data_IF_994529357505
#
_entry.id   IF_994529357505
#
_cell.length_a   1.000
_cell.length_b   1.000
_cell.length_c   1.000
_cell.angle_alpha   90.00
_cell.angle_beta   90.00
_cell.angle_gamma   90.00
#
_symmetry.space_group_name_H-M   'P 1'
#
loop_
_entity.id
_entity.type
_entity.pdbx_description
1 polymer ?
#
# COMPACT_ATOMS: atom_id res chain seq x y z
N UNK A 1 -23.70 -10.48 70.29
CA UNK A 1 -22.40 -10.01 70.38
C UNK A 1 -21.87 -9.22 69.33
N UNK A 2 -21.89 -7.83 69.42
CA UNK A 2 -21.49 -7.10 68.52
C UNK A 2 -20.01 -6.62 68.33
N UNK A 3 -19.50 -6.52 67.00
CA UNK A 3 -18.58 -6.20 66.88
C UNK A 3 -18.61 -5.21 65.24
N UNK A 4 -18.82 -3.82 65.93
CA UNK A 4 -18.50 -2.84 64.52
C UNK A 4 -17.42 -2.77 63.99
N UNK A 5 -16.77 -2.14 62.73
CA UNK A 5 -15.59 -0.85 62.41
C UNK A 5 -15.63 -1.33 61.15
N UNK A 6 -16.19 0.09 59.95
CA UNK A 6 -16.18 1.19 60.05
C UNK A 6 -14.84 1.39 59.98
N UNK A 7 -14.83 1.99 58.44
CA UNK A 7 -13.66 3.31 58.38
C UNK A 7 -14.31 3.62 56.58
N UNK A 8 -14.12 4.72 56.71
CA UNK A 8 -14.83 5.19 55.23
C UNK A 8 -13.35 6.54 54.78
N UNK A 9 -12.83 6.59 54.24
CA UNK A 9 -12.04 7.98 53.27
C UNK A 9 -12.03 7.88 51.73
N UNK A 10 -12.25 8.84 50.90
CA UNK A 10 -12.93 10.05 50.94
C UNK A 10 -12.51 10.65 49.18
N UNK A 11 -13.29 10.45 48.93
CA UNK A 11 -13.28 11.76 47.04
C UNK A 11 -12.38 12.70 47.06
N UNK A 12 -11.61 13.14 46.37
CA UNK A 12 -12.52 14.40 45.12
C UNK A 12 -11.55 14.47 43.75
N UNK A 13 -12.79 14.87 42.96
CA UNK A 13 -11.87 15.26 41.75
C UNK A 13 -11.66 16.93 41.65
N UNK A 14 -11.10 17.32 40.51
CA UNK A 14 -11.37 18.57 39.86
C UNK A 14 -11.23 18.36 38.00
N UNK A 15 -11.77 19.03 37.40
CA UNK A 15 -12.32 19.54 36.99
C UNK A 15 -11.05 21.28 36.52
N UNK A 16 -11.74 21.43 35.09
CA UNK A 16 -13.02 21.59 34.36
C UNK A 16 -12.44 22.15 32.93
N UNK A 17 -13.50 22.63 32.02
CA UNK A 17 -13.25 23.63 30.72
C UNK A 17 -12.25 24.09 30.14
N UNK A 18 -12.65 24.35 29.00
CA UNK A 18 -13.72 25.05 27.96
C UNK A 18 -14.17 24.94 26.36
N UNK A 19 -14.78 25.24 25.76
CA UNK A 19 -15.61 25.21 24.65
C UNK A 19 -15.11 25.83 23.35
N UNK A 20 -15.44 25.69 22.38
CA UNK A 20 -15.24 25.85 20.99
C UNK A 20 -16.42 27.40 20.84
N UNK A 21 -16.46 27.71 19.65
CA UNK A 21 -16.32 27.91 18.33
C UNK A 21 -16.27 29.24 17.74
N UNK A 22 -15.91 29.38 16.40
CA UNK A 22 -15.78 30.13 15.43
C UNK A 22 -15.00 30.05 14.17
N UNK A 23 -15.58 29.46 12.96
CA UNK A 23 -16.49 30.42 11.50
C UNK A 23 -16.46 32.05 11.39
N UNK A 24 -14.88 32.00 10.22
CA UNK A 24 -15.78 33.08 9.13
C UNK A 24 -14.47 33.13 7.87
N UNK A 25 -15.47 33.38 7.25
CA UNK A 25 -14.71 33.36 5.49
C UNK A 25 -14.12 35.11 5.13
N UNK A 26 -13.16 34.52 4.28
CA UNK A 26 -12.53 35.18 3.50
C UNK A 26 -12.51 35.02 1.78
N UNK A 27 -13.06 35.83 1.41
CA UNK A 27 -12.80 35.68 -0.25
C UNK A 27 -11.74 36.53 -0.49
N UNK A 28 -10.94 35.99 -1.70
CA UNK A 28 -10.40 37.56 -2.21
C UNK A 28 -10.06 36.78 -3.39
N UNK A 29 -10.95 37.80 -4.68
CA UNK A 29 -10.27 37.31 -5.61
C UNK A 29 -10.19 38.60 -6.42
N UNK A 30 -9.40 38.44 -7.10
CA UNK A 30 -9.16 39.26 -8.78
C UNK A 30 -8.03 40.41 -8.74
N UNK A 31 -7.33 41.02 -9.58
CA UNK A 31 -7.52 40.93 -10.89
C UNK A 31 -6.73 40.89 -12.16
N UNK A 32 -7.61 40.82 -12.98
CA UNK A 32 -6.96 40.39 -14.47
C UNK A 32 -5.97 41.88 -14.75
N UNK A 33 -5.41 41.62 -16.19
CA UNK A 33 -4.56 42.59 -16.90
C UNK A 33 -4.04 42.14 -18.60
N UNK A 34 -5.09 42.79 -19.31
CA UNK A 34 -4.79 42.49 -21.00
C UNK A 34 -3.65 42.95 -21.46
N UNK A 35 -3.03 42.51 -22.49
CA UNK A 35 -2.17 43.37 -23.22
C UNK A 35 -1.25 43.12 -24.12
N UNK A 36 -1.26 43.19 -25.88
CA UNK A 36 -0.44 42.56 -26.45
C UNK A 36 1.16 43.01 -27.25
N UNK A 37 1.51 42.75 -28.06
CA UNK A 37 2.67 43.26 -29.63
C UNK A 37 3.96 42.72 -28.94
N UNK A 38 5.19 42.11 -29.76
CA UNK A 38 4.67 42.23 -31.36
C UNK A 38 6.43 41.61 -31.61
N UNK A 39 6.41 40.36 -33.32
CA UNK A 39 7.18 39.65 -33.54
C UNK A 39 8.29 40.23 -33.31
N UNK A 40 9.38 39.61 -34.50
CA UNK A 40 10.06 39.13 -35.17
C UNK A 40 9.74 38.19 -35.82
N UNK A 41 10.38 38.24 -37.70
CA UNK A 41 10.25 37.14 -38.75
C UNK A 41 11.82 36.98 -38.97
N UNK A 42 12.27 36.24 -39.19
CA UNK A 42 13.37 35.61 -40.47
C UNK A 42 13.13 33.94 -40.36
N UNK A 43 12.81 33.16 -41.83
CA UNK A 43 13.28 33.56 -43.10
C UNK A 43 13.84 32.25 -43.47
N UNK A 44 12.93 31.24 -44.65
CA UNK A 44 13.40 30.49 -45.34
C UNK A 44 13.57 29.34 -45.47
N UNK A 45 12.82 27.95 -45.84
CA UNK A 45 13.28 27.27 -47.06
C UNK A 45 12.46 25.86 -47.00
N UNK A 46 11.78 26.12 -48.22
CA UNK A 46 11.27 24.95 -48.74
C UNK A 46 12.04 23.52 -49.04
N UNK A 47 11.98 22.74 -48.80
CA UNK A 47 12.50 21.43 -49.82
C UNK A 47 11.52 20.31 -49.36
N UNK A 48 11.20 19.78 -50.92
CA UNK A 48 10.52 18.25 -50.92
C UNK A 48 11.15 17.13 -51.40
N UNK A 49 11.15 16.31 -50.35
CA UNK A 49 11.14 14.41 -51.20
C UNK A 49 12.42 14.48 -51.63
N UNK A 50 13.16 13.84 -50.96
CA UNK A 50 13.13 11.88 -51.66
C UNK A 50 13.21 11.18 -50.96
N UNK A 51 12.94 9.57 -51.83
CA UNK A 51 12.90 8.35 -50.95
C UNK A 51 14.63 7.43 -51.19
N UNK A 52 14.84 6.73 -49.88
CA UNK A 52 15.76 6.01 -49.77
C UNK A 52 15.37 5.19 -48.89
N UNK A 53 15.28 3.81 -48.48
CA UNK A 53 15.37 2.58 -47.66
C UNK A 53 14.57 2.34 -46.47
N UNK A 54 13.63 1.98 -46.06
CA UNK A 54 12.86 1.36 -45.01
C UNK A 54 13.54 -0.14 -44.80
N UNK A 55 14.43 0.36 -44.19
CA UNK A 55 15.41 -0.73 -43.20
C UNK A 55 14.49 -1.10 -42.20
N UNK A 56 14.11 -1.94 -41.53
CA UNK A 56 13.05 -2.49 -40.51
C UNK A 56 13.51 -2.29 -39.87
N UNK A 57 12.86 -1.02 -39.09
CA UNK A 57 12.95 -1.14 -37.53
C UNK A 57 13.06 -1.52 -36.99
N UNK A 58 14.39 -2.10 -35.78
CA UNK A 58 14.27 -3.30 -35.36
C UNK A 58 13.09 -3.26 -33.86
N UNK A 59 12.34 -4.20 -34.20
CA UNK A 59 11.24 -3.85 -32.51
C UNK A 59 11.95 -3.61 -31.36
N UNK A 60 12.35 -2.27 -30.75
CA UNK A 60 12.41 -1.85 -29.38
C UNK A 60 11.71 -2.42 -28.55
N UNK A 61 12.37 -3.50 -28.07
CA UNK A 61 12.22 -4.44 -26.84
C UNK A 61 12.38 -3.65 -26.20
N UNK A 62 10.67 -3.49 -25.42
CA UNK A 62 10.24 -2.24 -24.12
C UNK A 62 11.08 -2.81 -23.48
N UNK A 63 12.31 -2.04 -22.62
CA UNK A 63 12.86 -2.76 -21.39
C UNK A 63 12.31 -2.42 -20.60
N UNK A 64 12.42 -3.81 -19.69
CA UNK A 64 11.24 -3.91 -18.47
C UNK A 64 11.92 -2.86 -17.52
N UNK A 65 11.35 -1.85 -17.15
CA UNK A 65 11.39 -1.13 -16.38
C UNK A 65 12.39 -1.37 -15.28
N UNK A 66 13.41 -0.67 -14.66
CA UNK A 66 14.26 -1.10 -13.36
C UNK A 66 13.20 -1.26 -11.90
N UNK A 67 12.30 -0.60 -11.84
CA UNK A 67 11.37 -0.90 -11.03
C UNK A 67 10.36 -2.94 -11.06
N UNK A 68 10.29 -3.17 -12.43
CA UNK A 68 9.77 -4.33 -12.27
C UNK A 68 10.21 -5.22 -12.11
N UNK A 69 11.87 -5.32 -12.20
CA UNK A 69 12.99 -6.39 -12.29
C UNK A 69 12.63 -6.57 -10.46
N UNK A 70 12.84 -5.44 -9.83
CA UNK A 70 12.81 -5.40 -8.54
C UNK A 70 12.04 -6.02 -7.69
N UNK A 71 10.69 -5.88 -8.19
CA UNK A 71 9.64 -6.73 -8.12
C UNK A 71 9.40 -7.98 -7.86
N UNK A 72 10.38 -8.75 -8.82
CA UNK A 72 10.19 -9.74 -9.43
C UNK A 72 11.56 -10.68 -8.61
N UNK A 73 12.54 -9.63 -8.62
CA UNK A 73 13.36 -10.59 -7.13
C UNK A 73 13.02 -10.40 -5.66
N UNK A 74 12.11 -9.45 -5.49
CA UNK A 74 11.71 -10.00 -4.42
C UNK A 74 10.42 -10.72 -4.42
N UNK A 75 9.60 -11.18 -5.09
CA UNK A 75 8.75 -11.83 -5.27
C UNK A 75 9.53 -13.46 -5.41
N UNK A 76 10.37 -13.29 -5.72
CA UNK A 76 11.57 -14.39 -5.85
C UNK A 76 11.56 -15.10 -4.57
N UNK A 77 12.52 -14.21 -3.62
CA UNK A 77 12.77 -13.91 -2.29
C UNK A 77 11.79 -14.92 -1.40
N UNK A 78 10.12 -14.20 -1.76
CA UNK A 78 9.26 -14.28 -0.93
C UNK A 78 8.98 -15.97 -1.06
N UNK A 79 9.54 -16.80 -2.13
CA UNK A 79 8.95 -18.16 -2.78
C UNK A 79 9.90 -19.32 -2.40
N UNK A 80 11.25 -18.30 -2.12
CA UNK A 80 12.62 -19.25 -2.01
C UNK A 80 12.80 -19.64 -0.59
N UNK A 81 13.22 -18.36 0.11
CA UNK A 81 13.53 -18.19 1.87
C UNK A 81 12.32 -18.55 2.29
N UNK A 82 12.97 -19.33 3.73
CA UNK A 82 11.74 -20.34 4.87
C UNK A 82 11.16 -18.52 5.43
N UNK A 83 9.99 -18.35 4.88
CA UNK A 83 9.39 -17.89 5.78
C UNK A 83 8.00 -18.74 6.17
N UNK A 84 7.48 -18.20 7.57
CA UNK A 84 6.26 -18.99 7.99
C UNK A 84 5.48 -17.99 8.76
N UNK A 85 3.66 -18.64 8.32
CA UNK A 85 2.77 -18.21 9.01
C UNK A 85 3.18 -18.50 10.54
N UNK A 86 2.50 -17.34 11.42
CA UNK A 86 2.40 -17.83 12.88
C UNK A 86 0.95 -17.77 13.37
N UNK A 87 0.18 -16.41 12.53
CA UNK A 87 -0.78 -16.38 13.29
C UNK A 87 -1.84 -15.74 12.18
N UNK A 88 -3.21 -15.76 11.69
CA UNK A 88 -4.16 -14.98 10.65
C UNK A 88 -4.88 -14.74 11.75
N UNK A 89 -5.12 -13.33 11.87
CA UNK A 89 -6.30 -12.73 12.32
C UNK A 89 -7.31 -12.07 11.35
N UNK A 90 -8.63 -12.53 11.16
CA UNK A 90 -9.43 -11.45 10.42
C UNK A 90 -10.09 -10.50 11.19
N UNK A 91 -9.64 -9.57 10.99
CA UNK A 91 -10.53 -8.18 11.65
C UNK A 91 -11.65 -7.64 11.01
N UNK A 92 -11.99 -7.47 9.64
CA UNK A 92 -12.69 -7.23 8.95
C UNK A 92 -12.94 -8.17 7.54
N UNK A 93 -13.87 -7.67 6.76
CA UNK A 93 -13.74 -8.88 5.61
C UNK A 93 -12.92 -7.61 4.50
N UNK A 94 -12.64 -6.51 4.21
CA UNK A 94 -11.37 -5.71 3.66
C UNK A 94 -10.11 -5.53 4.49
N UNK A 95 -10.30 -6.51 5.86
CA UNK A 95 -8.61 -6.33 6.49
C UNK A 95 -8.77 -7.48 7.26
N UNK A 96 -7.28 -7.81 6.93
CA UNK A 96 -6.40 -9.24 7.24
C UNK A 96 -5.47 -8.70 8.10
N UNK A 97 -4.79 -9.34 9.37
CA UNK A 97 -3.52 -9.40 9.86
C UNK A 97 -2.94 -10.51 9.87
N UNK A 98 -1.61 -10.66 9.55
CA UNK A 98 -0.75 -11.48 9.52
C UNK A 98 0.38 -11.27 10.10
N UNK A 99 0.84 -12.35 11.46
CA UNK A 99 1.75 -12.14 11.44
C UNK A 99 2.58 -13.45 11.57
N UNK A 100 4.09 -12.72 10.85
CA UNK A 100 4.90 -13.53 10.36
C UNK A 100 6.12 -14.55 10.69
N UNK A 101 7.22 -15.44 10.69
CA UNK A 101 8.70 -15.15 11.19
C UNK A 101 9.25 -15.53 9.57
N UNK A 102 10.47 -14.27 9.76
CA UNK A 102 11.52 -14.63 8.91
C UNK A 102 12.59 -15.72 8.77
N UNK A 103 13.29 -15.62 7.87
CA UNK A 103 14.34 -16.78 8.17
C UNK A 103 15.13 -17.24 8.79
N UNK A 104 15.59 -15.22 9.57
CA UNK A 104 16.45 -15.41 10.39
C UNK A 104 15.63 -15.22 12.05
N UNK A 105 14.70 -16.20 12.21
CA UNK A 105 13.73 -15.87 13.14
C UNK A 105 12.40 -14.65 13.64
N UNK A 106 13.45 -13.34 12.81
CA UNK A 106 12.50 -12.36 13.31
C UNK A 106 11.07 -12.36 12.97
N UNK A 107 10.45 -11.49 13.90
CA UNK A 107 9.11 -11.66 13.46
C UNK A 107 8.39 -10.52 12.58
N UNK A 108 7.48 -10.53 12.06
CA UNK A 108 7.11 -9.48 11.08
C UNK A 108 5.63 -9.44 11.04
N UNK A 109 4.86 -8.07 11.18
CA UNK A 109 3.32 -8.24 10.84
C UNK A 109 3.68 -7.50 9.64
N UNK A 110 2.02 -8.23 8.97
CA UNK A 110 1.93 -7.55 7.59
C UNK A 110 0.07 -7.60 7.76
N UNK A 111 -0.27 -6.32 7.44
CA UNK A 111 -1.26 -5.95 7.23
C UNK A 111 -1.62 -5.96 5.68
N UNK A 112 -3.09 -7.17 5.36
CA UNK A 112 -3.44 -6.62 3.74
C UNK A 112 -4.71 -6.29 4.23
N UNK A 113 -5.14 -4.61 3.41
CA UNK A 113 -5.61 -3.85 3.74
C UNK A 113 -6.06 -2.74 1.98
N UNK A 114 -7.20 -2.12 1.75
CA UNK A 114 -6.81 -1.06 1.22
C UNK A 114 -5.57 -0.47 0.57
N UNK A 115 -4.35 -0.50 1.83
CA UNK A 115 -3.44 0.01 1.04
C UNK A 115 -2.64 -1.27 2.22
N UNK A 116 -2.02 -2.23 1.67
CA UNK A 116 -0.87 -3.42 2.19
C UNK A 116 0.08 -2.70 3.04
N UNK A 117 0.53 -3.17 3.92
CA UNK A 117 1.14 -2.33 5.03
C UNK A 117 2.40 -3.59 5.98
N UNK A 118 3.50 -3.72 5.92
CA UNK A 118 4.41 -4.00 6.58
C UNK A 118 5.10 -3.60 7.69
N UNK A 119 5.63 -4.05 9.06
CA UNK A 119 6.67 -3.41 9.60
C UNK A 119 8.20 -3.75 9.49
N UNK A 120 8.47 -3.88 8.52
CA UNK A 120 10.16 -4.66 7.86
C UNK A 120 10.58 -3.63 7.30
N UNK A 121 12.39 -3.23 7.61
CA UNK A 121 13.12 -2.06 6.75
C UNK A 121 12.93 -1.67 5.61
N UNK A 122 12.33 -3.29 4.37
CA UNK A 122 12.12 -3.09 3.47
C UNK A 122 10.69 -2.49 2.60
N UNK A 123 9.65 -2.68 3.61
CA UNK A 123 8.54 -1.41 3.10
C UNK A 123 8.58 -0.15 3.85
N UNK A 124 9.49 -0.15 4.69
CA UNK A 124 9.85 1.38 5.14
C UNK A 124 9.90 2.23 4.08
N UNK A 125 11.26 1.87 2.93
CA UNK A 125 11.64 2.56 1.87
C UNK A 125 10.24 2.56 1.06
N UNK A 126 9.77 2.35 1.02
CA UNK A 126 8.54 2.92 0.16
C UNK A 126 8.03 1.49 -0.72
N UNK A 127 8.66 -0.06 -0.46
CA UNK A 127 8.39 -0.45 -1.20
C UNK A 127 7.96 -1.72 -1.13
N UNK A 128 6.63 -2.40 -2.12
CA UNK A 128 6.44 -4.09 -1.65
C UNK A 128 7.53 -4.95 -1.68
N UNK A 129 7.08 -5.42 -0.07
CA UNK A 129 8.17 -6.51 0.54
C UNK A 129 8.33 -7.54 0.31
N UNK A 130 9.18 -8.73 0.46
CA UNK A 130 8.91 -10.27 0.30
C UNK A 130 7.74 -10.57 1.13
N UNK A 131 7.97 -10.13 2.01
CA UNK A 131 6.60 -10.27 3.25
C UNK A 131 5.17 -10.12 2.72
N UNK A 132 5.11 -9.37 1.98
CA UNK A 132 3.83 -8.75 1.57
C UNK A 132 3.39 -9.94 0.37
N UNK A 133 4.82 -10.47 -0.79
CA UNK A 133 4.67 -11.42 -2.00
C UNK A 133 4.21 -12.48 -1.18
N UNK A 134 4.47 -12.84 0.06
CA UNK A 134 4.87 -14.44 0.87
C UNK A 134 3.59 -14.35 1.27
N UNK A 135 2.20 -13.46 1.86
CA UNK A 135 1.26 -13.55 2.34
C UNK A 135 0.20 -13.57 0.95
N UNK A 136 0.41 -13.29 -0.19
CA UNK A 136 -0.17 -13.36 -1.45
C UNK A 136 -0.31 -14.32 -1.98
N UNK A 137 0.83 -14.87 -2.25
CA UNK A 137 1.20 -16.30 -2.68
C UNK A 137 1.13 -17.90 -2.21
N UNK A 138 1.71 -17.43 -1.13
CA UNK A 138 1.73 -18.71 0.11
C UNK A 138 0.55 -18.66 0.82
N UNK A 139 -0.01 -17.64 1.51
CA UNK A 139 -1.13 -17.66 2.18
C UNK A 139 -2.31 -17.87 2.19
N UNK A 140 -2.78 -16.40 1.13
CA UNK A 140 -3.70 -15.92 0.42
C UNK A 140 -4.21 -17.08 -0.97
N UNK A 141 -2.69 -17.82 -1.57
CA UNK A 141 -2.75 -18.27 -2.87
C UNK A 141 -3.11 -17.60 -4.22
N UNK A 142 -2.87 -16.38 -4.06
CA UNK A 142 -3.33 -15.05 -5.64
C UNK A 142 -2.29 -15.65 -6.48
N UNK A 143 -2.82 -15.73 -7.90
CA UNK A 143 -2.02 -16.10 -8.99
C UNK A 143 -0.73 -15.35 -9.01
N UNK A 144 0.26 -15.76 -8.92
CA UNK A 144 1.82 -15.09 -9.49
C UNK A 144 1.90 -14.23 -10.76
N UNK A 145 0.89 -14.76 -11.75
CA UNK A 145 0.61 -13.91 -13.00
C UNK A 145 -0.35 -12.86 -12.87
N UNK A 146 -1.07 -12.37 -11.62
CA UNK A 146 -1.90 -11.76 -10.94
C UNK A 146 -1.54 -10.27 -11.00
N UNK A 147 -2.47 -9.36 -11.34
CA UNK A 147 -1.40 -8.14 -11.60
C UNK A 147 -1.83 -7.22 -10.41
N UNK A 148 -2.98 -7.76 -9.74
CA UNK A 148 -2.82 -7.88 -8.00
C UNK A 148 -1.92 -7.54 -7.33
N UNK A 149 -1.27 -8.47 -7.22
CA UNK A 149 0.12 -8.95 -6.17
C UNK A 149 1.38 -7.65 -5.91
N UNK A 150 1.05 -6.70 -7.22
CA UNK A 150 2.05 -5.44 -8.01
C UNK A 150 1.27 -4.09 -7.45
N UNK A 151 -0.06 -4.26 -6.98
CA UNK A 151 -0.37 -2.81 -6.55
C UNK A 151 -0.31 -2.46 -5.60
N UNK A 152 -0.19 -1.61 -5.01
CA UNK A 152 0.08 -0.78 -3.81
C UNK A 152 -1.12 -0.28 -3.38
N UNK A 153 -2.37 -0.05 -3.99
CA UNK A 153 -3.58 -0.07 -3.01
C UNK A 153 -4.75 -1.22 -3.82
N UNK A 154 -5.32 -1.46 -3.55
CA UNK A 154 -6.24 -2.27 -3.66
C UNK A 154 -7.86 -2.17 -3.44
N UNK A 155 -9.03 -2.48 -4.52
CA UNK A 155 -9.83 -1.72 -4.02
C UNK A 155 -10.80 -3.07 -3.29
N UNK A 156 -11.89 -2.51 -3.16
CA UNK A 156 -12.43 -3.31 -2.04
C UNK A 156 -13.51 -4.54 -2.93
N UNK A 157 -13.99 -4.34 -4.21
CA UNK A 157 -13.69 -5.42 -4.75
C UNK A 157 -12.61 -6.75 -5.03
N UNK A 158 -11.55 -6.48 -5.52
CA UNK A 158 -10.17 -7.10 -5.29
C UNK A 158 -10.28 -7.76 -4.36
N UNK A 159 -10.42 -6.32 -2.66
CA UNK A 159 -9.73 -7.33 -1.40
C UNK A 159 -10.93 -8.54 -1.24
N UNK A 160 -12.33 -8.80 -1.45
CA UNK A 160 -13.37 -9.38 -1.19
C UNK A 160 -12.99 -10.76 -2.04
N UNK A 161 -12.55 -10.21 -3.42
CA UNK A 161 -12.19 -11.83 -4.54
C UNK A 161 -11.05 -12.52 -3.72
N UNK A 162 -9.78 -11.64 -3.49
CA UNK A 162 -8.56 -12.35 -2.46
C UNK A 162 -8.83 -13.15 -1.13
N UNK A 163 -9.54 -12.91 -0.56
CA UNK A 163 -10.00 -13.30 0.79
C UNK A 163 -10.70 -14.58 0.54
N UNK A 164 -12.03 -14.43 -0.62
CA UNK A 164 -12.94 -15.52 -0.43
C UNK A 164 -12.53 -16.67 -1.58
N UNK A 165 -11.20 -16.11 -2.07
CA UNK A 165 -10.49 -17.00 -2.87
C UNK A 165 -8.99 -17.51 -2.31
N UNK A 166 -9.34 -17.23 -0.94
CA UNK A 166 -7.85 -17.48 0.21
C UNK A 166 -8.18 -19.29 0.56
N UNK A 167 -7.21 -19.89 0.57
CA UNK A 167 -7.33 -21.19 1.57
C UNK A 167 -7.50 -20.94 2.68
N UNK A 168 -8.64 -21.45 3.30
CA UNK A 168 -9.27 -21.50 4.29
C UNK A 168 -7.72 -21.85 5.21
N UNK A 169 -7.66 -21.40 6.22
CA UNK A 169 -6.99 -21.42 7.89
C UNK A 169 -6.88 -22.72 8.00
N UNK A 170 -6.24 -23.37 8.34
CA UNK A 170 -6.52 -25.07 8.74
C UNK A 170 -6.62 -24.61 10.30
N UNK A 171 -7.59 -24.88 11.50
CA UNK A 171 -8.03 -24.66 12.48
C UNK A 171 -7.04 -25.56 13.06
N UNK A 172 -6.00 -25.08 13.77
CA UNK A 172 -5.62 -25.92 15.14
C UNK A 172 -6.33 -25.48 15.86
N UNK A 173 -6.93 -26.52 16.61
CA UNK A 173 -7.94 -26.56 17.75
C UNK A 173 -8.83 -26.46 17.71
N UNK A 174 -9.63 -27.60 17.43
CA UNK A 174 -10.92 -28.21 18.15
C UNK A 174 -10.58 -29.38 19.14
N UNK A 175 -10.50 -28.98 20.29
CA UNK A 175 -10.32 -29.82 21.39
C UNK A 175 -11.87 -30.12 21.85
#
# INVERSE_FOLDING_TARGET
>A
MACTSSTQQREQPVGTESETPGRETSLNEQPAGTGPVEAPSIGGATNENNNGEREARPAKKKKKSKKSKLNRERMIRAEQQRIYLIERNKINDLREKFVIVGPAGNVYTVTIAHLPDCNCPDFTKGFLCKHIFFVYLKVLGVNRDSTLIYQKALLSKELRSIFTNARPSWPSNTV
#
